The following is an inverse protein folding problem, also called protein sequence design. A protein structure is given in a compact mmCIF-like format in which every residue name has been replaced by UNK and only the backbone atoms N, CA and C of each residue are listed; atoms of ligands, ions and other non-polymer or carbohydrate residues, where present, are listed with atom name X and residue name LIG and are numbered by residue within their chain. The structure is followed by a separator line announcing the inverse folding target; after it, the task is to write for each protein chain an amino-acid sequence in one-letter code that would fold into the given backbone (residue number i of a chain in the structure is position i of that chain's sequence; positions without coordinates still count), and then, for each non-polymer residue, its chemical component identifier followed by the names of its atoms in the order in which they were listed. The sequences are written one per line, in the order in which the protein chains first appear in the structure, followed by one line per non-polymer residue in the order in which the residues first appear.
data_IF_029816018516
#
_entry.id   IF_029816018516
#
_cell.length_a   1.000
_cell.length_b   1.000
_cell.length_c   1.000
_cell.angle_alpha   90.00
_cell.angle_beta   90.00
_cell.angle_gamma   90.00
#
_symmetry.space_group_name_H-M   'P 1'
#
loop_
_entity.id
_entity.type
_entity.pdbx_description
1 polymer ?
#
# COMPACT_ATOMS: atom_id res chain seq x y z
N UNK A 1 68.30 -10.26 -15.56
CA UNK A 1 67.20 -10.33 -14.68
C UNK A 1 66.25 -9.63 -14.85
N UNK A 2 65.18 -9.91 -14.53
CA UNK A 2 63.94 -9.18 -14.11
C UNK A 2 62.88 -10.48 -13.07
N UNK A 3 62.45 -9.41 -11.41
CA UNK A 3 62.35 -10.15 -11.00
C UNK A 3 60.68 -10.46 -10.71
N UNK A 4 60.05 -12.03 -10.13
CA UNK A 4 58.59 -12.49 -10.51
C UNK A 4 57.63 -11.54 -10.27
N UNK A 5 56.99 -11.46 -10.49
CA UNK A 5 55.78 -11.05 -9.70
C UNK A 5 54.62 -11.78 -9.10
N UNK A 6 55.14 -12.44 -7.48
CA UNK A 6 53.49 -13.40 -7.03
C UNK A 6 52.98 -12.40 -6.68
N UNK A 7 51.31 -12.06 -6.71
CA UNK A 7 50.36 -11.66 -6.36
C UNK A 7 49.91 -11.97 -7.42
N UNK A 8 48.39 -13.10 -7.45
CA UNK A 8 47.08 -13.01 -5.94
C UNK A 8 46.42 -13.79 -6.04
N UNK A 9 46.07 -14.78 -4.76
CA UNK A 9 45.26 -15.71 -4.48
C UNK A 9 43.75 -15.24 -3.65
N UNK A 10 44.08 -14.43 -2.54
CA UNK A 10 43.52 -14.15 -1.31
C UNK A 10 42.64 -13.10 -1.61
N UNK A 11 42.89 -12.11 -2.64
CA UNK A 11 41.89 -11.13 -2.84
C UNK A 11 40.69 -11.36 -3.75
N UNK A 12 40.72 -12.10 -4.40
CA UNK A 12 39.51 -12.89 -5.39
C UNK A 12 38.09 -13.06 -4.55
N UNK A 13 38.48 -13.55 -3.64
CA UNK A 13 37.26 -14.86 -2.27
C UNK A 13 36.53 -13.15 -1.67
N UNK A 14 37.54 -12.26 -0.87
CA UNK A 14 37.15 -11.62 -0.20
C UNK A 14 35.80 -10.81 -1.29
N UNK A 15 36.33 -10.50 -2.89
CA UNK A 15 35.86 -9.44 -3.96
C UNK A 15 34.40 -10.14 -4.23
N UNK A 16 34.78 -11.28 -3.91
CA UNK A 16 33.47 -12.08 -4.61
C UNK A 16 32.42 -12.07 -3.53
N UNK A 17 32.79 -12.35 -2.21
CA UNK A 17 32.03 -12.50 -1.15
C UNK A 17 31.31 -11.28 -0.54
N UNK A 18 32.28 -10.01 -1.34
CA UNK A 18 31.46 -8.49 -1.05
C UNK A 18 30.15 -8.32 -2.22
N UNK A 19 30.40 -8.92 -3.43
CA UNK A 19 29.35 -8.67 -4.73
C UNK A 19 28.17 -9.38 -4.31
N UNK A 20 28.56 -10.51 -3.80
CA UNK A 20 27.22 -11.52 -2.96
C UNK A 20 26.26 -10.70 -2.30
N UNK A 21 27.38 -10.76 -1.11
CA UNK A 21 26.68 -9.85 -0.43
C UNK A 21 25.50 -8.59 -0.42
N UNK A 22 26.34 -7.95 -1.10
CA UNK A 22 25.74 -6.39 -1.96
C UNK A 22 24.17 -7.01 -2.40
N UNK A 23 24.40 -7.78 -3.60
CA UNK A 23 22.99 -8.40 -4.55
C UNK A 23 22.30 -8.84 -3.60
N UNK A 24 22.65 -9.88 -2.25
CA UNK A 24 21.64 -10.40 -1.43
C UNK A 24 20.97 -9.13 -1.12
N UNK A 25 21.42 -8.05 -0.18
CA UNK A 25 21.35 -6.88 0.33
C UNK A 25 20.07 -5.89 -0.42
N UNK A 26 20.61 -5.97 -2.15
CA UNK A 26 19.79 -5.16 -3.08
C UNK A 26 18.47 -6.30 -3.03
N UNK A 27 18.55 -7.81 -3.53
CA UNK A 27 17.04 -8.45 -3.42
C UNK A 27 16.31 -8.44 -2.12
N UNK A 28 16.86 -8.48 -1.50
CA UNK A 28 16.37 -7.63 0.17
C UNK A 28 14.89 -6.47 0.20
N UNK A 29 15.66 -5.28 -0.19
CA UNK A 29 15.55 -4.41 -0.28
C UNK A 29 14.35 -4.41 -1.63
N UNK A 30 14.18 -4.57 -2.60
CA UNK A 30 13.13 -5.24 -3.52
C UNK A 30 12.14 -5.59 -2.76
N UNK A 31 12.51 -6.52 -2.32
CA UNK A 31 11.41 -7.47 -1.92
C UNK A 31 10.61 -6.82 -1.09
N UNK A 32 11.11 -6.23 -0.48
CA UNK A 32 10.72 -5.43 0.96
C UNK A 32 9.61 -4.05 0.09
N UNK A 33 10.68 -3.44 -1.01
CA UNK A 33 9.78 -2.29 -1.63
C UNK A 33 8.27 -3.03 -2.53
N UNK A 34 8.34 -4.26 -3.25
CA UNK A 34 7.24 -4.51 -3.70
C UNK A 34 6.07 -4.96 -2.42
N UNK A 35 6.52 -5.53 -1.15
CA UNK A 35 5.68 -6.03 -0.12
C UNK A 35 5.29 -4.23 0.65
N UNK A 36 5.68 -3.06 0.09
CA UNK A 36 5.04 -1.85 0.57
C UNK A 36 3.77 -1.57 -0.14
N UNK A 37 2.54 -2.29 0.10
CA UNK A 37 1.77 -1.69 -0.55
C UNK A 37 1.31 -0.66 -0.07
N UNK A 38 2.11 0.67 -0.07
CA UNK A 38 1.15 2.24 -0.08
C UNK A 38 -0.24 2.59 -0.01
N UNK A 39 -0.99 3.04 1.04
CA UNK A 39 -2.14 3.56 1.39
C UNK A 39 -2.46 4.11 -0.21
N UNK A 40 -3.23 3.45 -0.91
CA UNK A 40 -4.05 3.80 -2.34
C UNK A 40 -4.45 5.08 -1.89
N UNK A 41 -3.66 6.15 -2.71
CA UNK A 41 -4.52 7.22 -2.07
C UNK A 41 -6.20 7.76 -2.85
N UNK A 42 -6.17 6.87 -3.58
CA UNK A 42 -7.91 6.61 -4.20
C UNK A 42 -8.86 6.00 -3.81
N UNK A 43 -8.22 4.64 -2.50
CA UNK A 43 -8.94 3.70 -1.76
C UNK A 43 -10.02 2.90 -1.88
N UNK A 44 -9.90 2.29 -3.40
CA UNK A 44 -11.01 1.36 -3.96
C UNK A 44 -10.41 0.30 -2.95
N UNK A 45 -11.82 -0.30 -2.57
CA UNK A 45 -11.18 -1.52 -1.73
C UNK A 45 -11.81 -2.62 -2.69
N UNK A 46 -11.04 -4.09 -2.59
CA UNK A 46 -10.70 -5.12 -3.50
C UNK A 46 -11.99 -5.76 -2.41
N UNK A 47 -13.09 -6.01 -3.60
CA UNK A 47 -14.09 -6.83 -2.93
C UNK A 47 -13.83 -8.43 -2.94
N UNK A 48 -13.05 -9.03 -3.36
CA UNK A 48 -12.35 -10.20 -3.29
C UNK A 48 -12.17 -10.24 -1.71
N UNK A 49 -11.81 -9.56 -1.53
CA UNK A 49 -10.71 -9.77 0.31
C UNK A 49 -12.00 -9.04 1.25
N UNK A 50 -13.05 -8.37 0.89
CA UNK A 50 -14.24 -8.08 1.61
C UNK A 50 -15.18 -9.30 1.91
N UNK A 51 -15.24 -9.40 3.53
CA UNK A 51 -16.41 -10.27 3.84
C UNK A 51 -17.69 -9.67 3.64
N UNK A 52 -17.69 -8.77 3.95
CA UNK A 52 -18.82 -7.60 4.51
C UNK A 52 -19.49 -6.83 2.97
N UNK A 53 -20.14 -7.40 2.48
CA UNK A 53 -20.67 -6.80 1.46
C UNK A 53 -21.67 -5.64 1.55
N UNK A 54 -22.00 -5.36 2.87
CA UNK A 54 -22.82 -4.65 3.36
C UNK A 54 -22.02 -2.90 3.62
N UNK A 55 -20.67 -3.41 3.97
CA UNK A 55 -19.55 -2.38 4.93
C UNK A 55 -19.43 -1.58 3.47
N UNK A 56 -19.20 -0.23 3.76
CA UNK A 56 -19.11 1.06 3.22
C UNK A 56 -17.79 1.54 3.38
N UNK A 57 -16.76 1.72 2.58
CA UNK A 57 -15.72 2.40 2.73
C UNK A 57 -15.30 3.74 2.26
N UNK A 58 -14.78 4.41 3.24
CA UNK A 58 -14.74 6.27 2.90
C UNK A 58 -13.38 6.17 1.89
N UNK A 59 -14.08 7.29 0.31
CA UNK A 59 -13.20 7.55 -0.26
C UNK A 59 -11.79 8.69 0.66
N UNK A 60 -10.36 8.45 0.31
CA UNK A 60 -9.79 8.79 0.83
C UNK A 60 -9.72 10.49 0.07
N UNK A 61 -9.71 10.64 -0.56
CA UNK A 61 -9.75 11.93 -1.48
C UNK A 61 -10.89 12.41 -1.89
N UNK A 62 -11.84 11.80 -1.72
CA UNK A 62 -13.35 12.82 -1.76
C UNK A 62 -14.21 12.31 -0.93
N UNK A 63 -14.49 13.08 0.58
CA UNK A 63 -15.51 12.64 1.60
C UNK A 63 -16.86 12.63 0.92
N UNK A 64 -17.26 13.39 0.22
CA UNK A 64 -18.38 13.45 -0.91
C UNK A 64 -18.88 11.81 -1.47
N UNK A 65 -18.25 10.91 -1.52
CA UNK A 65 -18.27 9.52 -2.20
C UNK A 65 -18.00 8.44 -1.21
N UNK A 66 -18.49 7.51 -1.48
CA UNK A 66 -18.13 6.24 -0.53
C UNK A 66 -18.04 4.78 -1.29
N UNK A 67 -17.23 3.51 -1.36
CA UNK A 67 -16.94 2.41 -1.93
C UNK A 67 -17.74 1.46 -1.32
N UNK A 68 -18.60 0.69 -1.87
CA UNK A 68 -19.47 -0.24 -1.45
C UNK A 68 -19.18 -1.43 -2.38
N UNK A 69 -18.70 -2.71 -1.84
CA UNK A 69 -18.63 -4.15 -2.67
C UNK A 69 -19.70 -5.24 -2.47
N UNK A 70 -20.60 -5.23 -3.42
CA UNK A 70 -22.06 -5.63 -3.45
C UNK A 70 -21.30 -7.33 -3.58
N UNK A 71 -21.99 -7.98 -3.10
CA UNK A 71 -22.16 -9.44 -3.31
C UNK A 71 -22.09 -10.05 -4.91
N UNK A 72 -20.81 -11.04 -4.93
CA UNK A 72 -21.34 -11.20 -6.68
C UNK A 72 -20.39 -10.34 -7.68
N UNK A 73 -20.18 -8.93 -7.29
CA UNK A 73 -19.14 -8.17 -8.01
C UNK A 73 -17.57 -8.30 -8.03
N UNK A 74 -16.75 -8.33 -8.88
CA UNK A 74 -15.55 -8.12 -8.79
C UNK A 74 -14.76 -6.92 -8.40
N UNK A 75 -16.13 -5.57 -8.38
CA UNK A 75 -15.38 -4.21 -8.60
C UNK A 75 -16.32 -3.34 -7.29
N UNK A 76 -15.66 -2.87 -6.42
CA UNK A 76 -16.55 -1.53 -5.59
C UNK A 76 -17.49 -0.73 -6.58
N UNK A 77 -18.75 -0.74 -5.99
CA UNK A 77 -19.84 0.56 -6.69
C UNK A 77 -19.20 1.87 -5.72
N UNK A 78 -19.01 2.53 -6.91
CA UNK A 78 -18.76 4.37 -6.38
C UNK A 78 -19.89 4.79 -6.04
N UNK A 79 -19.89 5.69 -5.19
CA UNK A 79 -21.38 6.20 -4.58
C UNK A 79 -21.66 7.63 -4.07
N UNK A 80 -22.19 8.49 -4.88
CA UNK A 80 -22.25 9.90 -4.27
C UNK A 80 -22.90 9.88 -3.20
N UNK A 81 -22.80 10.65 -1.54
CA UNK A 81 -23.76 10.87 -0.69
C UNK A 81 -24.77 12.21 -1.55
N UNK A 82 -26.06 12.36 -1.23
CA UNK A 82 -26.60 13.57 -0.99
C UNK A 82 -26.37 15.15 -1.14
N UNK A 83 -26.81 15.77 -1.96
CA UNK A 83 -26.08 17.20 -1.68
C UNK A 83 -26.12 17.84 0.02
N UNK A 84 -25.06 18.23 0.18
CA UNK A 84 -24.23 19.18 1.52
C UNK A 84 -24.60 17.83 2.83
N UNK A 85 -23.99 16.76 1.95
CA UNK A 85 -23.47 15.13 2.99
C UNK A 85 -21.72 14.83 2.33
N UNK A 86 -21.68 14.15 3.66
CA UNK A 86 -20.46 14.08 3.26
C UNK A 86 -20.44 12.31 4.19
N UNK A 87 -19.90 11.37 3.77
CA UNK A 87 -19.24 9.99 4.28
C UNK A 87 -18.83 10.00 5.45
N UNK A 88 -19.18 9.44 6.64
CA UNK A 88 -18.21 9.32 7.86
C UNK A 88 -18.05 7.40 8.15
N UNK A 89 -17.05 6.71 8.01
CA UNK A 89 -16.72 5.34 8.46
C UNK A 89 -17.49 5.28 9.41
N UNK A 90 -17.44 5.80 10.66
CA UNK A 90 -17.86 4.99 12.18
C UNK A 90 -19.38 5.02 12.06
N UNK A 91 -20.15 6.31 11.43
CA UNK A 91 -21.31 5.96 11.08
C UNK A 91 -22.31 5.11 10.09
N UNK A 92 -20.51 4.36 9.15
CA UNK A 92 -21.08 3.73 7.90
C UNK A 92 -22.31 4.85 7.11
N UNK A 93 -22.44 6.05 6.93
CA UNK A 93 -23.76 6.67 6.56
C UNK A 93 -23.02 8.26 6.28
N UNK A 94 -23.71 8.76 5.61
CA UNK A 94 -24.17 10.21 4.75
C UNK A 94 -24.42 11.12 5.83
N UNK A 95 -23.22 11.72 6.67
CA UNK A 95 -23.95 12.73 7.57
C UNK A 95 -23.55 14.40 6.98
N UNK A 96 -24.53 14.96 7.29
CA UNK A 96 -24.59 16.69 7.24
C UNK A 96 -22.94 17.31 7.29
N UNK A 97 -22.46 17.78 6.40
CA UNK A 97 -21.58 18.74 6.08
C UNK A 97 -20.78 18.93 7.17
N UNK A 98 -21.50 19.83 8.20
CA UNK A 98 -21.50 20.55 8.92
C UNK A 98 -21.05 19.77 10.07
N UNK A 99 -21.27 18.68 10.34
CA UNK A 99 -21.28 17.44 11.80
C UNK A 99 -20.13 16.71 11.00
N UNK A 100 -19.60 16.50 9.44
CA UNK A 100 -18.46 15.57 9.24
C UNK A 100 -16.97 16.06 9.51
N UNK A 101 -16.32 15.27 10.00
CA UNK A 101 -15.17 15.55 10.86
C UNK A 101 -14.10 14.50 9.85
N UNK A 102 -13.38 14.58 9.29
CA UNK A 102 -11.78 13.83 8.73
C UNK A 102 -11.21 13.60 9.95
N UNK A 103 -11.28 12.11 10.02
CA UNK A 103 -11.16 11.24 11.36
C UNK A 103 -9.45 10.21 10.95
N UNK A 104 -8.41 10.84 11.06
CA UNK A 104 -6.97 10.10 10.62
C UNK A 104 -7.38 8.77 11.10
N UNK A 105 -7.24 7.89 9.80
CA UNK A 105 -7.10 6.41 9.98
C UNK A 105 -5.74 6.22 11.56
N UNK A 106 -6.80 5.52 12.62
CA UNK A 106 -5.73 4.99 14.02
C UNK A 106 -4.58 5.07 13.05
N UNK A 107 -3.36 6.21 13.26
CA UNK A 107 -1.83 5.62 13.62
C UNK A 107 -1.35 4.66 15.39
N UNK A 108 -1.33 3.17 14.97
CA UNK A 108 -0.79 2.53 15.87
C UNK A 108 0.57 2.67 16.09
#
# INVERSE_FOLDING_TARGET
MPANATFPFERRNKMHSATVLSFLLLGIFVTLATAYNGQDIYAEPNCDVVQDHSRKFRDISDPTHYWVCPEGQEKADYIQCPDNYAFMEPEQACVVWEEWKWIEPYTK
#
